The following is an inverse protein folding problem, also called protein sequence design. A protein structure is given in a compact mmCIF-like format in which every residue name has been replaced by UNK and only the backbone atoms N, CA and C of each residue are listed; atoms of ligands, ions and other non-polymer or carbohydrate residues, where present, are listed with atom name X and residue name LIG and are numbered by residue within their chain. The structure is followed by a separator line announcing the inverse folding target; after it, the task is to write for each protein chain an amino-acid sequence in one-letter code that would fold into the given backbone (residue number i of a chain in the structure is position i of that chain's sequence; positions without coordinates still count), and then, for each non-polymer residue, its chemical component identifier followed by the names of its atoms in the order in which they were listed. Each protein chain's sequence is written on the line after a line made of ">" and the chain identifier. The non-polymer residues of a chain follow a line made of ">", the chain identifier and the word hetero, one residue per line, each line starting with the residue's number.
data_IF_532536200303
#
_entry.id   IF_532536200303
#
_cell.length_a   1.000
_cell.length_b   1.000
_cell.length_c   1.000
_cell.angle_alpha   90.00
_cell.angle_beta   90.00
_cell.angle_gamma   90.00
#
_symmetry.space_group_name_H-M   'P 1'
#
loop_
_entity.id
_entity.type
_entity.pdbx_description
1 polymer ?
#
# COMPACT_ATOMS: atom_id res chain seq x y z
N UNK A 1 22.92 -28.53 66.70
CA UNK A 1 23.35 -27.78 65.00
C UNK A 1 22.61 -28.21 64.15
N UNK A 2 21.45 -27.38 63.60
CA UNK A 2 20.76 -27.79 62.54
C UNK A 2 19.93 -26.62 61.79
N UNK A 3 21.10 -26.27 60.83
CA UNK A 3 20.70 -25.10 59.63
C UNK A 3 19.66 -25.40 58.75
N UNK A 4 18.69 -24.23 59.07
CA UNK A 4 17.49 -24.88 58.23
C UNK A 4 17.75 -23.53 56.77
N UNK A 5 18.16 -24.09 55.47
CA UNK A 5 18.11 -23.22 54.22
C UNK A 5 16.74 -23.19 53.65
N UNK A 6 16.25 -22.11 53.35
CA UNK A 6 14.84 -21.98 52.83
C UNK A 6 15.73 -21.48 51.20
N UNK A 7 15.27 -21.88 50.28
CA UNK A 7 15.25 -22.06 48.84
C UNK A 7 14.71 -20.51 48.43
N UNK A 8 15.40 -19.55 47.98
CA UNK A 8 15.00 -18.94 47.42
C UNK A 8 14.36 -19.19 45.78
N UNK A 9 13.25 -19.04 44.92
CA UNK A 9 13.01 -19.37 44.26
C UNK A 9 13.21 -17.89 43.48
N UNK A 10 13.54 -18.21 42.42
CA UNK A 10 14.03 -16.53 41.17
C UNK A 10 13.05 -17.17 40.36
N UNK A 11 11.79 -16.08 40.50
CA UNK A 11 10.92 -16.12 39.41
C UNK A 11 11.14 -15.45 38.22
N UNK A 12 11.59 -15.85 37.22
CA UNK A 12 12.10 -15.65 36.39
C UNK A 12 10.92 -14.82 35.33
N UNK A 13 10.86 -13.72 35.10
CA UNK A 13 9.66 -13.17 34.52
C UNK A 13 10.17 -12.79 33.06
N UNK A 14 9.90 -13.77 32.34
CA UNK A 14 10.21 -13.62 31.03
C UNK A 14 9.26 -12.45 29.90
N UNK A 15 9.59 -11.37 29.66
CA UNK A 15 9.18 -10.09 29.12
C UNK A 15 9.17 -10.89 27.72
N UNK A 16 7.77 -11.10 26.89
CA UNK A 16 7.48 -11.03 25.70
C UNK A 16 8.44 -10.30 24.59
N UNK A 17 9.66 -10.74 24.16
CA UNK A 17 10.49 -9.77 22.78
C UNK A 17 8.84 -9.50 21.79
N UNK A 18 8.64 -8.29 21.94
CA UNK A 18 7.49 -7.89 20.89
C UNK A 18 8.51 -7.65 19.50
N UNK A 19 8.32 -8.84 18.77
CA UNK A 19 9.17 -8.27 17.47
C UNK A 19 8.63 -7.03 16.77
N UNK A 20 9.00 -6.42 16.77
CA UNK A 20 8.71 -4.64 16.05
C UNK A 20 8.86 -4.92 14.35
N UNK A 21 7.56 -5.65 13.97
CA UNK A 21 7.12 -5.86 12.69
C UNK A 21 7.09 -4.59 11.84
N UNK A 22 8.19 -4.72 10.76
CA UNK A 22 8.60 -3.48 10.12
C UNK A 22 7.25 -2.64 9.13
N UNK A 23 6.61 -1.98 9.87
CA UNK A 23 5.59 -1.06 9.64
C UNK A 23 5.71 -0.50 8.23
N UNK A 24 5.49 -0.70 6.57
CA UNK A 24 5.15 -0.13 6.01
C UNK A 24 4.50 1.48 5.82
N UNK A 25 5.16 2.16 5.00
CA UNK A 25 5.16 3.39 4.54
C UNK A 25 3.97 3.93 4.50
N UNK A 26 3.12 2.76 3.95
CA UNK A 26 1.40 3.01 3.82
C UNK A 26 0.37 3.21 5.17
N UNK A 27 1.26 1.91 5.75
CA UNK A 27 0.48 1.66 7.18
C UNK A 27 0.83 2.93 8.31
N UNK A 28 1.98 3.23 8.37
CA UNK A 28 2.92 4.62 9.49
C UNK A 28 1.51 5.82 8.62
N UNK A 29 2.25 6.18 7.46
CA UNK A 29 0.99 7.06 7.15
C UNK A 29 -0.57 6.81 7.25
N UNK A 30 -0.86 6.26 7.53
CA UNK A 30 -2.85 6.05 8.15
C UNK A 30 -2.83 6.05 9.45
N UNK A 31 -1.66 5.12 10.18
CA UNK A 31 -1.77 5.19 11.51
C UNK A 31 -1.67 6.52 12.18
N UNK A 32 -0.80 7.34 11.78
CA UNK A 32 -0.31 8.66 11.95
C UNK A 32 -1.24 10.09 11.71
N UNK A 33 -1.85 9.61 11.10
CA UNK A 33 -3.56 10.39 10.90
C UNK A 33 -4.84 10.38 11.98
N UNK A 34 -4.27 12.09 12.44
CA UNK A 34 -6.01 11.68 13.63
C UNK A 34 -7.11 11.48 13.51
N UNK A 35 -7.56 10.46 13.99
CA UNK A 35 -8.91 9.71 13.70
C UNK A 35 -9.92 10.99 13.74
N UNK A 36 -10.45 10.78 12.46
CA UNK A 36 -11.88 11.46 12.11
C UNK A 36 -13.11 11.15 12.61
N UNK A 37 -14.34 11.72 13.18
CA UNK A 37 -15.58 10.49 13.32
C UNK A 37 -16.20 10.10 11.96
N UNK A 38 -16.22 8.88 11.67
CA UNK A 38 -17.38 8.16 10.83
C UNK A 38 -18.68 8.38 10.58
N UNK A 39 -18.84 9.05 9.61
CA UNK A 39 -20.39 8.59 9.16
C UNK A 39 -20.59 7.58 9.02
N UNK A 40 -22.33 7.13 8.72
CA UNK A 40 -22.76 6.19 8.91
C UNK A 40 -21.93 5.39 7.80
N UNK A 41 -22.41 6.02 6.23
CA UNK A 41 -21.54 5.38 4.49
C UNK A 41 -20.54 5.04 5.05
N UNK A 42 -19.51 5.72 5.64
CA UNK A 42 -17.86 5.12 5.61
C UNK A 42 -18.13 4.20 6.57
N UNK A 43 -18.73 3.61 7.31
CA UNK A 43 -18.50 2.40 8.19
C UNK A 43 -19.14 1.39 7.34
N UNK A 44 -20.10 1.68 6.68
CA UNK A 44 -20.64 0.63 5.66
C UNK A 44 -19.77 0.46 4.56
N UNK A 45 -19.32 1.09 3.96
CA UNK A 45 -18.08 0.75 2.72
C UNK A 45 -17.06 0.36 3.33
N UNK A 46 -16.45 0.95 4.71
CA UNK A 46 -15.68 -0.01 4.89
C UNK A 46 -15.41 -1.69 5.58
N UNK A 47 -16.47 -1.92 6.07
CA UNK A 47 -17.10 -3.45 5.87
C UNK A 47 -17.27 -4.04 4.94
N UNK A 48 -18.16 -3.34 3.69
CA UNK A 48 -18.27 -3.58 2.71
C UNK A 48 -16.75 -4.57 1.91
N UNK A 49 -16.10 -2.79 1.46
CA UNK A 49 -14.89 -3.09 0.72
C UNK A 49 -13.56 -3.91 1.53
N UNK A 50 -14.11 -4.44 3.41
CA UNK A 50 -13.01 -5.33 3.94
C UNK A 50 -13.55 -7.01 3.20
N UNK A 51 -14.88 -6.98 2.74
CA UNK A 51 -15.17 -8.53 1.98
C UNK A 51 -15.10 -8.50 0.58
N UNK A 52 -15.15 -7.31 -0.28
CA UNK A 52 -15.16 -7.32 -1.53
C UNK A 52 -13.28 -7.64 -1.39
N UNK A 53 -12.43 -7.15 -1.08
CA UNK A 53 -10.79 -7.34 -1.59
C UNK A 53 -10.69 -8.51 -1.06
N UNK A 54 -11.72 -9.00 0.34
CA UNK A 54 -11.48 -10.77 0.05
C UNK A 54 -12.21 -11.87 -0.73
N UNK A 55 -13.44 -11.30 -1.18
CA UNK A 55 -14.01 -12.13 -2.71
C UNK A 55 -12.98 -11.93 -3.55
N UNK A 56 -12.24 -10.85 -3.84
CA UNK A 56 -11.20 -11.02 -5.64
C UNK A 56 -9.88 -11.74 -4.56
N UNK A 57 -9.25 -11.72 -3.57
CA UNK A 57 -8.98 -13.02 -3.10
C UNK A 57 -8.85 -14.48 -2.98
N UNK A 58 -9.94 -14.47 -2.58
CA UNK A 58 -10.30 -16.34 -2.34
C UNK A 58 -10.76 -16.65 -3.75
N UNK A 59 -11.52 -15.81 -4.93
CA UNK A 59 -11.88 -16.50 -6.45
C UNK A 59 -10.28 -16.38 -6.66
N UNK A 60 -9.55 -15.50 -6.88
CA UNK A 60 -7.83 -16.12 -7.09
C UNK A 60 -7.53 -16.88 -6.77
N UNK A 61 -7.57 -17.21 -5.02
CA UNK A 61 -6.72 -18.55 -4.77
C UNK A 61 -7.67 -19.62 -5.29
N UNK A 62 -8.84 -20.02 -5.77
CA UNK A 62 -9.45 -20.91 -6.28
C UNK A 62 -8.96 -20.92 -7.81
N UNK A 63 -9.50 -19.82 -8.63
CA UNK A 63 -9.01 -20.09 -9.93
C UNK A 63 -7.35 -20.22 -9.97
N UNK A 64 -6.45 -19.82 -9.31
CA UNK A 64 -5.18 -20.54 -9.26
C UNK A 64 -4.73 -22.24 -8.88
N UNK A 65 -6.06 -22.72 -7.82
CA UNK A 65 -5.28 -24.00 -7.71
C UNK A 65 -5.95 -24.97 -9.08
N UNK A 66 -7.32 -24.25 -9.52
CA UNK A 66 -7.61 -24.76 -11.07
C UNK A 66 -6.68 -24.84 -11.83
N UNK A 67 -6.41 -23.80 -12.21
CA UNK A 67 -5.71 -23.19 -13.66
C UNK A 67 -4.23 -22.70 -13.58
N UNK A 68 -3.62 -22.85 -12.30
CA UNK A 68 -2.20 -22.70 -12.20
C UNK A 68 -1.26 -21.26 -13.02
N UNK A 69 -2.22 -20.45 -13.45
CA UNK A 69 -1.72 -19.67 -13.57
C UNK A 69 -1.26 -18.64 -12.91
N UNK A 70 0.57 -17.59 -13.27
CA UNK A 70 0.82 -17.23 -12.04
C UNK A 70 0.60 -16.25 -11.62
N UNK A 71 -0.26 -15.27 -12.64
CA UNK A 71 -1.29 -13.99 -12.26
C UNK A 71 -2.82 -14.10 -11.08
N UNK A 72 -3.05 -15.27 -10.99
CA UNK A 72 -3.60 -15.70 -9.99
C UNK A 72 -3.04 -15.70 -8.90
N UNK A 73 -1.88 -16.06 -8.73
CA UNK A 73 -1.23 -16.02 -7.62
C UNK A 73 -0.81 -14.67 -6.83
N UNK A 74 -0.09 -14.01 -7.82
CA UNK A 74 0.41 -13.15 -7.56
C UNK A 74 -0.49 -11.63 -7.04
N UNK A 75 -1.67 -12.08 -7.83
CA UNK A 75 -3.06 -10.57 -7.67
C UNK A 75 -3.48 -11.09 -6.82
N UNK A 76 -3.47 -12.27 -6.06
CA UNK A 76 -4.14 -12.52 -4.51
C UNK A 76 -3.33 -12.11 -3.78
N UNK A 77 -1.70 -12.06 -3.69
CA UNK A 77 -1.30 -11.37 -2.71
C UNK A 77 -1.35 -10.27 -2.19
N UNK A 78 -1.05 -9.69 -3.79
CA UNK A 78 -1.76 -8.12 -3.38
C UNK A 78 -3.42 -7.82 -2.84
N UNK A 79 -4.44 -8.84 -3.07
CA UNK A 79 -5.67 -8.31 -2.48
C UNK A 79 -5.31 -8.70 -0.89
N UNK A 80 -4.36 -9.91 -0.70
CA UNK A 80 -4.21 -9.85 0.77
C UNK A 80 -3.59 -8.85 1.54
N UNK A 81 -3.05 -7.63 0.30
CA UNK A 81 -2.37 -6.76 0.98
C UNK A 81 -3.67 -5.54 1.11
N UNK A 82 -4.44 -5.17 0.42
CA UNK A 82 -5.67 -4.10 0.23
C UNK A 82 -6.17 -4.66 1.36
N UNK A 83 -6.84 -5.91 1.78
CA UNK A 83 -7.48 -6.63 2.66
C UNK A 83 -7.27 -6.16 4.24
N UNK A 84 -5.30 -6.28 4.22
CA UNK A 84 -4.74 -5.50 5.60
C UNK A 84 -4.85 -4.23 5.57
N UNK A 85 -5.06 -3.51 4.42
CA UNK A 85 -4.81 -1.95 4.98
C UNK A 85 -6.28 -1.73 4.87
N UNK A 86 -7.53 -1.94 4.73
CA UNK A 86 -8.44 -2.06 5.50
C UNK A 86 -8.93 -2.39 6.69
N UNK A 87 -8.58 -3.27 7.21
CA UNK A 87 -8.18 -4.07 8.75
C UNK A 87 -7.70 -2.79 9.72
N UNK A 88 -6.54 -2.08 8.67
CA UNK A 88 -5.92 -1.05 9.70
C UNK A 88 -6.85 0.02 10.08
N UNK A 89 -7.57 0.26 9.26
CA UNK A 89 -8.61 1.23 9.37
C UNK A 89 -9.92 0.94 10.28
N UNK A 90 -10.25 -0.01 9.93
CA UNK A 90 -11.33 -0.81 11.23
C UNK A 90 -10.60 -1.26 12.22
N UNK A 91 -9.47 -1.47 12.75
CA UNK A 91 -8.88 -2.12 14.13
C UNK A 91 -8.34 -0.30 14.36
N UNK A 92 -8.14 0.45 13.66
CA UNK A 92 -8.00 1.69 14.48
C UNK A 92 -9.53 2.78 14.50
N UNK A 93 -10.24 1.71 13.87
CA UNK A 93 -11.85 3.04 14.28
C UNK A 93 -12.86 2.10 15.82
N UNK A 94 -11.60 1.19 15.86
CA UNK A 94 -12.78 -0.31 16.73
C UNK A 94 -14.17 -0.38 15.68
N UNK A 95 -14.14 -1.06 14.83
CA UNK A 95 -14.92 -1.87 14.18
C UNK A 95 -14.92 -2.85 14.13
N UNK A 96 -15.90 -3.97 14.04
CA UNK A 96 -15.93 -5.42 13.94
C UNK A 96 -15.67 -5.50 12.46
N UNK A 97 -14.58 -6.61 12.34
CA UNK A 97 -14.08 -7.26 11.44
C UNK A 97 -15.13 -8.54 10.63
N UNK A 98 -15.66 -8.19 9.76
CA UNK A 98 -16.64 -9.36 9.37
C UNK A 98 -16.19 -10.49 8.89
N UNK A 99 -14.41 -10.52 8.35
CA UNK A 99 -14.05 -11.25 8.01
C UNK A 99 -12.70 -12.36 9.13
N UNK A 100 -12.84 -11.39 10.32
CA UNK A 100 -12.29 -12.15 11.48
C UNK A 100 -13.81 -13.15 12.09
N UNK A 101 -14.99 -12.85 12.15
CA UNK A 101 -15.96 -14.01 12.17
C UNK A 101 -16.04 -15.00 11.46
N UNK A 102 -15.69 -14.78 10.54
CA UNK A 102 -15.94 -16.35 9.15
C UNK A 102 -14.32 -17.07 9.39
N UNK A 103 -13.54 -17.00 10.35
CA UNK A 103 -12.52 -17.08 10.37
C UNK A 103 -11.49 -16.99 9.31
N UNK A 104 -11.47 -15.89 8.54
CA UNK A 104 -10.59 -15.81 6.58
C UNK A 104 -10.54 -17.04 6.21
N UNK A 105 -11.66 -18.25 6.36
CA UNK A 105 -12.04 -19.07 5.10
C UNK A 105 -12.07 -18.70 4.27
N UNK A 106 -11.43 -19.44 2.79
CA UNK A 106 -11.80 -18.92 1.68
C UNK A 106 -13.05 -19.38 1.35
N UNK A 107 -13.53 -18.74 0.65
CA UNK A 107 -15.08 -18.79 0.10
C UNK A 107 -16.32 -18.04 1.19
N UNK A 108 -15.70 -17.93 2.30
CA UNK A 108 -17.06 -17.78 3.15
C UNK A 108 -16.85 -16.17 3.67
N UNK A 109 -18.07 -15.67 3.47
CA UNK A 109 -18.96 -14.46 3.63
C UNK A 109 -19.41 -14.11 4.46
N UNK A 110 -19.45 -13.26 5.15
CA UNK A 110 -20.89 -12.63 5.75
C UNK A 110 -21.53 -11.92 5.34
N UNK A 111 -21.47 -11.19 4.41
CA UNK A 111 -22.22 -10.70 3.78
C UNK A 111 -23.17 -11.71 2.75
N UNK A 112 -23.93 -11.95 2.09
CA UNK A 112 -24.94 -12.98 1.75
C UNK A 112 -25.07 -12.72 0.18
N UNK A 113 -24.80 -11.86 -0.27
CA UNK A 113 -24.54 -11.30 -1.73
C UNK A 113 -23.49 -11.77 -1.99
N UNK A 114 -22.27 -11.36 -1.42
CA UNK A 114 -20.87 -10.85 -1.39
C UNK A 114 -20.63 -12.63 -1.52
N UNK A 115 -21.37 -13.62 -1.00
CA UNK A 115 -21.15 -15.25 -0.76
C UNK A 115 -21.64 -16.13 -1.89
N UNK A 116 -22.72 -15.34 -2.46
CA UNK A 116 -23.43 -15.82 -3.79
C UNK A 116 -22.47 -15.11 -5.15
N UNK A 117 -22.33 -13.76 -5.28
CA UNK A 117 -21.08 -13.44 -6.34
C UNK A 117 -20.40 -14.06 -6.24
N UNK A 118 -19.23 -14.67 -4.92
CA UNK A 118 -18.34 -15.59 -4.91
C UNK A 118 -18.22 -17.03 -5.72
N UNK A 119 -19.63 -17.48 -5.67
CA UNK A 119 -20.36 -18.52 -5.84
C UNK A 119 -20.40 -19.12 -7.40
N UNK A 120 -20.78 -17.22 -8.05
CA UNK A 120 -20.96 -17.26 -9.06
C UNK A 120 -19.82 -16.81 -10.11
N UNK A 121 -18.92 -16.37 -9.80
CA UNK A 121 -17.62 -16.27 -10.28
C UNK A 121 -16.84 -17.34 -10.26
N UNK A 122 -16.43 -18.28 -9.79
CA UNK A 122 -16.31 -19.82 -9.04
C UNK A 122 -16.39 -20.45 -10.03
N UNK A 123 -17.87 -20.23 -10.61
CA UNK A 123 -18.25 -21.35 -11.35
C UNK A 123 -17.86 -20.51 -13.04
N UNK A 124 -18.22 -19.51 -12.92
CA UNK A 124 -18.05 -19.14 -14.25
C UNK A 124 -16.71 -19.12 -15.02
N UNK A 125 -15.79 -18.72 -13.77
CA UNK A 125 -13.96 -18.98 -14.16
C UNK A 125 -13.65 -20.19 -14.25
N UNK A 126 -14.31 -21.31 -13.52
CA UNK A 126 -13.94 -23.04 -14.02
C UNK A 126 -14.11 -23.47 -15.20
N UNK A 127 -15.06 -22.94 -16.25
CA UNK A 127 -15.25 -23.02 -17.45
C UNK A 127 -14.47 -23.30 -18.24
N UNK A 128 -13.51 -22.44 -18.40
CA UNK A 128 -12.29 -22.44 -19.26
C UNK A 128 -11.22 -21.14 -18.67
N UNK A 129 -10.09 -21.58 -19.29
CA UNK A 129 -9.25 -19.82 -18.79
C UNK A 129 -9.75 -18.74 -19.23
N UNK A 130 -9.83 -18.82 -20.14
CA UNK A 130 -10.71 -17.52 -21.01
C UNK A 130 -11.94 -16.81 -19.92
N UNK A 131 -12.33 -17.86 -19.11
CA UNK A 131 -13.86 -17.12 -18.42
C UNK A 131 -13.14 -16.81 -16.89
N UNK A 132 -12.06 -17.61 -17.01
CA UNK A 132 -11.26 -17.42 -15.31
C UNK A 132 -10.41 -16.01 -15.57
N UNK A 133 -9.73 -15.33 -16.70
CA UNK A 133 -9.09 -14.17 -16.68
C UNK A 133 -10.25 -13.09 -16.76
N UNK A 134 -11.46 -13.30 -17.81
CA UNK A 134 -12.33 -12.49 -17.82
C UNK A 134 -13.07 -12.24 -16.16
N UNK A 135 -13.06 -13.49 -15.45
CA UNK A 135 -13.89 -13.17 -14.19
C UNK A 135 -12.59 -12.53 -13.01
N UNK A 136 -11.29 -12.47 -13.66
CA UNK A 136 -10.13 -11.58 -12.92
C UNK A 136 -10.65 -10.30 -13.48
N UNK A 137 -10.86 -9.68 -14.93
CA UNK A 137 -10.78 -8.69 -15.55
C UNK A 137 -12.58 -8.07 -14.85
N UNK A 138 -13.40 -8.46 -14.36
CA UNK A 138 -14.84 -7.92 -13.86
C UNK A 138 -14.72 -8.14 -12.15
N UNK A 139 -13.92 -8.32 -11.60
CA UNK A 139 -13.21 -8.24 -10.57
C UNK A 139 -12.90 -6.95 -9.72
N UNK A 140 -12.12 -6.55 -11.22
CA UNK A 140 -11.16 -4.99 -11.01
C UNK A 140 -12.10 -4.30 -11.23
N UNK A 141 -12.61 -4.10 -12.23
CA UNK A 141 -14.14 -3.48 -13.30
C UNK A 141 -14.97 -2.98 -11.69
N UNK A 142 -15.41 -4.15 -11.10
CA UNK A 142 -16.25 -3.46 -9.67
C UNK A 142 -15.59 -3.00 -8.34
N UNK A 143 -14.38 -3.67 -8.42
CA UNK A 143 -13.63 -3.01 -7.22
C UNK A 143 -13.54 -1.47 -7.65
N UNK A 144 -13.01 -1.23 -8.71
CA UNK A 144 -12.56 0.02 -9.46
C UNK A 144 -13.65 1.11 -8.78
N UNK A 145 -14.83 0.67 -9.30
CA UNK A 145 -16.33 0.86 -9.42
C UNK A 145 -16.81 1.62 -7.99
N UNK A 146 -16.74 0.56 -7.39
CA UNK A 146 -17.25 0.49 -5.72
C UNK A 146 -16.34 1.47 -4.56
N UNK A 147 -14.96 1.49 -5.20
CA UNK A 147 -14.02 2.44 -4.36
C UNK A 147 -14.03 3.96 -4.56
N UNK A 148 -14.58 3.99 -6.05
CA UNK A 148 -14.50 5.40 -6.79
C UNK A 148 -15.59 6.25 -5.84
N UNK A 149 -16.91 5.32 -5.84
CA UNK A 149 -18.12 5.60 -5.32
C UNK A 149 -17.80 5.54 -3.77
N UNK A 150 -17.17 4.53 -3.00
CA UNK A 150 -16.49 4.88 -1.25
C UNK A 150 -15.91 6.46 -1.28
N UNK A 151 -15.03 6.71 -2.24
CA UNK A 151 -14.39 8.32 -2.47
C UNK A 151 -15.14 9.39 -2.35
N UNK A 152 -16.51 9.25 -3.22
CA UNK A 152 -17.22 10.21 -3.57
C UNK A 152 -18.35 10.49 -2.17
N UNK A 153 -17.92 9.56 -0.95
CA UNK A 153 -18.62 9.48 0.01
C UNK A 153 -18.25 9.95 1.43
N UNK A 154 -16.71 10.03 0.91
CA UNK A 154 -15.80 10.69 2.22
C UNK A 154 -15.16 11.26 2.39
N UNK A 155 -15.18 12.56 3.13
CA UNK A 155 -13.51 13.46 3.55
C UNK A 155 -12.73 13.01 4.85
N UNK A 156 -12.89 11.58 5.18
CA UNK A 156 -12.13 10.98 5.88
C UNK A 156 -10.88 10.91 5.69
N UNK A 157 -9.29 11.63 5.63
CA UNK A 157 -8.13 11.57 5.52
C UNK A 157 -7.66 9.96 5.26
N UNK A 158 -7.59 9.51 5.70
CA UNK A 158 -7.02 7.86 6.62
C UNK A 158 -7.72 6.82 5.19
N UNK A 159 -8.65 6.70 5.48
CA UNK A 159 -9.90 5.99 4.57
C UNK A 159 -9.66 6.51 2.80
N UNK A 160 -9.75 7.91 3.05
CA UNK A 160 -9.43 8.26 1.59
C UNK A 160 -7.51 7.42 0.77
N UNK A 161 -6.81 7.49 1.46
CA UNK A 161 -5.62 6.93 1.24
C UNK A 161 -5.57 6.04 1.26
N UNK A 162 -6.13 5.04 1.63
CA UNK A 162 -6.46 3.71 1.78
C UNK A 162 -7.21 3.12 0.05
N UNK A 163 -7.99 3.92 0.56
CA UNK A 163 -9.12 3.68 -1.42
C UNK A 163 -8.17 4.19 -2.81
N UNK A 164 -7.54 5.16 -2.39
CA UNK A 164 -6.67 5.18 -3.60
C UNK A 164 -5.52 4.72 -4.01
N UNK A 165 -4.91 4.12 -2.79
CA UNK A 165 -3.84 3.01 -3.17
C UNK A 165 -4.20 1.74 -4.03
N UNK A 166 -5.80 1.03 -2.96
CA UNK A 166 -6.68 -0.13 -3.53
C UNK A 166 -6.74 0.33 -4.97
N UNK A 167 -7.61 1.47 -5.55
CA UNK A 167 -7.47 1.62 -6.55
C UNK A 167 -6.57 1.92 -7.86
N UNK A 168 -5.43 2.14 -7.31
CA UNK A 168 -4.37 2.50 -8.09
C UNK A 168 -3.98 0.36 -8.17
N UNK A 169 -3.68 -0.10 -7.21
CA UNK A 169 -4.05 -1.43 -7.25
C UNK A 169 -4.25 -2.61 -8.15
N UNK A 170 -5.76 -1.55 -7.85
CA UNK A 170 -7.00 -2.79 -8.98
C UNK A 170 -6.87 -2.31 -10.48
N UNK A 171 -6.26 -0.92 -10.97
CA UNK A 171 -6.05 -0.82 -12.31
C UNK A 171 -5.11 -1.18 -12.55
N UNK A 172 -3.61 -1.77 -11.94
CA UNK A 172 -2.87 -2.63 -12.15
C UNK A 172 -3.64 -3.93 -12.64
N UNK A 173 -4.29 -4.77 -11.80
CA UNK A 173 -4.55 -5.88 -11.74
C UNK A 173 -5.25 -6.04 -13.08
N UNK A 174 -6.31 -4.71 -13.54
CA UNK A 174 -7.02 -5.06 -14.30
C UNK A 174 -5.77 -4.61 -16.00
N UNK A 175 -5.32 -4.29 -15.70
CA UNK A 175 -3.88 -4.42 -16.94
C UNK A 175 -3.46 -5.47 -17.11
N UNK A 176 -3.24 -7.01 -16.08
CA UNK A 176 -2.62 -7.41 -15.82
C UNK A 176 -3.54 -8.52 -16.44
N UNK A 177 -5.09 -8.45 -15.98
CA UNK A 177 -5.76 -9.51 -17.02
C UNK A 177 -5.98 -9.33 -18.29
N UNK A 178 -6.46 -8.09 -18.54
CA UNK A 178 -6.72 -8.22 -19.66
C UNK A 178 -5.74 -8.07 -20.91
N UNK A 179 -4.15 -7.70 -20.47
CA UNK A 179 -3.36 -8.17 -21.29
C UNK A 179 -2.73 -9.66 -21.39
N UNK A 180 -3.21 -10.09 -20.50
CA UNK A 180 -3.42 -11.35 -20.70
C UNK A 180 -4.09 -12.31 -21.60
N UNK A 181 -5.21 -11.95 -21.45
CA UNK A 181 -6.86 -12.11 -22.08
C UNK A 181 -6.45 -11.89 -23.73
N UNK A 182 -5.97 -10.72 -24.21
CA UNK A 182 -5.52 -10.18 -25.28
C UNK A 182 -4.02 -11.29 -25.98
N UNK A 183 -3.39 -11.84 -25.07
CA UNK A 183 -2.71 -12.89 -25.48
C UNK A 183 -3.01 -14.04 -25.95
N UNK A 184 -4.48 -14.53 -25.16
CA UNK A 184 -5.18 -15.41 -26.02
C UNK A 184 -6.63 -14.69 -26.55
N UNK A 185 -6.09 -14.02 -27.66
CA UNK A 185 -7.13 -13.91 -28.40
C UNK A 185 -8.33 -13.28 -28.09
N UNK A 186 -8.41 -12.81 -26.79
CA UNK A 186 -9.89 -12.78 -26.04
C UNK A 186 -9.73 -11.04 -25.66
N UNK A 187 -10.50 -10.17 -25.36
CA UNK A 187 -11.14 -9.27 -24.61
C UNK A 187 -11.74 -9.25 -23.62
N UNK A 188 -11.58 -8.11 -22.50
CA UNK A 188 -12.81 -7.66 -21.57
C UNK A 188 -13.79 -6.51 -22.17
N UNK A 189 -14.68 -6.36 -21.86
CA UNK A 189 -16.04 -5.15 -22.27
C UNK A 189 -16.57 -4.93 -20.61
N UNK A 190 -15.93 -3.52 -20.46
CA UNK A 190 -16.64 -3.24 -18.67
C UNK A 190 -18.26 -3.24 -18.46
N UNK A 191 -18.57 -3.63 -17.53
CA UNK A 191 -19.72 -3.89 -17.00
C UNK A 191 -19.68 -2.85 -16.27
N UNK A 192 -19.16 -1.54 -15.19
CA UNK A 192 -19.63 -1.06 -14.20
C UNK A 192 -18.09 0.00 -14.94
N UNK A 193 -17.72 -0.09 -14.75
CA UNK A 193 -16.75 1.51 -14.74
C UNK A 193 -16.77 1.83 -16.46
N UNK A 194 -16.86 3.04 -16.69
CA UNK A 194 -17.40 3.86 -18.53
C UNK A 194 -16.55 3.12 -19.53
N UNK A 195 -16.52 2.64 -20.40
CA UNK A 195 -15.62 2.29 -21.70
C UNK A 195 -14.47 3.78 -21.74
N UNK A 196 -14.71 4.73 -21.77
CA UNK A 196 -13.61 5.73 -21.48
C UNK A 196 -12.54 5.62 -20.88
N UNK A 197 -13.48 5.28 -19.63
CA UNK A 197 -12.25 4.87 -17.99
C UNK A 197 -11.45 3.83 -18.19
N UNK A 198 -11.82 2.39 -19.03
CA UNK A 198 -11.34 1.81 -19.17
C UNK A 198 -9.73 1.63 -20.26
N UNK A 199 -10.44 2.23 -21.37
CA UNK A 199 -9.77 2.52 -21.96
C UNK A 199 -8.24 3.75 -21.53
N UNK A 200 -8.44 4.24 -21.40
CA UNK A 200 -7.56 5.77 -19.85
C UNK A 200 -7.15 4.48 -19.00
N UNK A 201 -7.14 3.63 -18.37
CA UNK A 201 -6.77 2.38 -17.76
C UNK A 201 -5.54 2.34 -18.56
N UNK A 202 -6.36 1.65 -19.44
CA UNK A 202 -5.44 0.42 -20.10
C UNK A 202 -4.15 0.98 -21.24
N UNK A 203 -4.74 2.38 -21.62
CA UNK A 203 -3.30 3.07 -22.29
C UNK A 203 -2.53 3.44 -21.28
N UNK A 204 -2.24 3.56 -20.14
CA UNK A 204 -1.28 3.59 -19.40
C UNK A 204 -0.20 2.50 -18.39
N UNK A 205 1.11 2.99 -18.23
CA UNK A 205 1.54 1.96 -17.75
C UNK A 205 1.51 1.58 -16.47
N UNK A 206 2.05 0.37 -15.92
CA UNK A 206 1.95 0.27 -14.66
C UNK A 206 2.02 1.25 -13.34
N UNK A 207 1.26 1.84 -12.64
CA UNK A 207 1.23 2.85 -11.44
C UNK A 207 2.49 1.96 -10.51
N UNK A 208 3.18 2.74 -10.09
CA UNK A 208 4.26 2.24 -8.94
C UNK A 208 4.10 3.38 -7.87
N UNK A 209 4.47 3.08 -6.37
CA UNK A 209 4.34 4.16 -5.31
C UNK A 209 3.05 4.14 -4.91
N UNK A 210 2.62 4.82 -3.98
CA UNK A 210 1.73 5.57 -3.00
C UNK A 210 1.16 6.71 -3.92
N UNK A 211 -0.10 6.81 -4.10
CA UNK A 211 -1.15 7.69 -4.18
C UNK A 211 -1.57 8.51 -3.06
N UNK A 212 -1.08 9.80 -3.44
CA UNK A 212 -1.22 11.25 -2.72
C UNK A 212 -0.30 10.83 -1.60
N UNK A 213 0.75 10.74 -1.35
CA UNK A 213 1.83 10.92 -0.75
C UNK A 213 2.30 12.28 -2.19
N UNK A 214 2.01 11.99 -3.49
CA UNK A 214 2.28 12.40 -4.75
C UNK A 214 1.64 13.94 -5.23
N UNK A 215 0.61 14.43 -3.74
CA UNK A 215 -0.06 15.54 -4.20
C UNK A 215 -0.37 16.78 -2.98
N UNK A 216 1.18 16.25 -2.00
CA UNK A 216 1.51 17.51 -1.16
C UNK A 216 2.52 18.36 -1.96
N UNK A 217 2.31 19.18 -2.59
CA UNK A 217 2.41 20.53 -2.99
C UNK A 217 4.10 20.54 -3.15
N UNK A 218 4.58 21.09 -4.35
CA UNK A 218 5.56 21.20 -5.20
C UNK A 218 6.60 19.63 -5.08
N UNK A 219 7.38 19.81 -6.06
CA UNK A 219 8.66 18.80 -6.47
C UNK A 219 9.47 19.65 -5.43
N UNK A 220 9.76 19.96 -4.46
CA UNK A 220 10.81 21.20 -3.50
C UNK A 220 10.41 21.19 -2.40
N UNK A 221 11.31 20.67 -1.91
CA UNK A 221 10.79 20.84 -0.13
C UNK A 221 12.06 21.89 0.03
N UNK A 222 11.92 22.87 0.88
CA UNK A 222 12.57 23.86 2.06
C UNK A 222 12.18 23.46 3.50
N UNK A 223 13.24 24.06 4.31
CA UNK A 223 13.32 24.10 5.71
C UNK A 223 14.56 23.13 6.50
N UNK A 224 14.41 23.03 7.38
CA UNK A 224 15.55 22.99 8.57
C UNK A 224 16.37 21.33 8.90
N UNK A 225 17.35 20.52 8.38
CA UNK A 225 17.81 19.68 8.89
C UNK A 225 17.64 19.64 10.34
N UNK A 226 16.77 18.87 10.84
CA UNK A 226 17.04 18.42 12.38
C UNK A 226 17.42 16.85 12.36
N UNK A 227 17.77 16.27 11.48
CA UNK A 227 18.31 14.99 11.71
C UNK A 227 19.05 14.54 10.57
N UNK A 228 20.50 13.66 10.72
CA UNK A 228 21.09 13.11 9.35
C UNK A 228 21.59 11.77 9.89
N UNK A 229 21.38 10.99 8.87
CA UNK A 229 21.52 9.33 9.49
C UNK A 229 21.66 8.45 8.46
N UNK A 230 21.97 7.19 8.69
CA UNK A 230 21.93 6.09 7.74
C UNK A 230 20.80 4.82 7.99
N UNK A 231 20.10 5.01 6.58
CA UNK A 231 18.99 3.71 7.00
C UNK A 231 19.41 2.85 5.56
N UNK A 232 19.24 1.28 6.21
CA UNK A 232 19.33 0.30 5.37
C UNK A 232 18.41 0.22 3.52
N UNK A 233 18.55 -0.41 2.90
CA UNK A 233 17.75 -0.28 1.51
C UNK A 233 16.61 -0.97 1.56
N UNK A 234 15.52 -0.21 1.35
CA UNK A 234 14.05 -0.95 1.59
C UNK A 234 14.49 -1.94 0.21
N UNK A 235 14.48 -2.53 -0.62
CA UNK A 235 14.78 -3.28 -1.70
C UNK A 235 16.13 -3.94 -1.60
N UNK A 236 17.21 -3.63 -1.33
CA UNK A 236 18.37 -3.96 -0.91
C UNK A 236 19.28 -3.57 0.15
N UNK A 237 19.20 -4.49 1.32
CA UNK A 237 19.07 -4.54 2.56
C UNK A 237 21.21 -4.11 2.90
N UNK A 238 21.82 -4.17 1.61
CA UNK A 238 22.99 -4.46 1.59
C UNK A 238 23.23 -2.50 1.04
N UNK A 239 22.94 -1.66 0.82
CA UNK A 239 23.09 -0.76 0.64
C UNK A 239 22.38 0.15 1.78
N UNK A 240 23.06 1.49 2.02
CA UNK A 240 22.55 2.21 2.99
C UNK A 240 22.37 3.84 2.32
N UNK A 241 21.63 4.19 2.95
CA UNK A 241 20.99 5.36 2.04
C UNK A 241 21.32 6.78 3.75
N UNK A 242 21.90 7.83 2.72
CA UNK A 242 21.81 8.70 3.57
C UNK A 242 20.41 9.25 3.61
N UNK A 243 19.80 9.75 4.58
CA UNK A 243 18.59 10.28 4.92
C UNK A 243 19.06 11.36 5.91
N UNK A 244 17.84 12.69 5.66
CA UNK A 244 17.98 13.23 6.63
C UNK A 244 16.42 13.77 6.70
N UNK A 245 16.25 14.17 8.12
CA UNK A 245 14.74 14.55 7.97
C UNK A 245 14.75 16.50 7.92
N UNK A 246 13.60 17.04 7.86
CA UNK A 246 13.54 18.67 7.05
C UNK A 246 12.59 19.10 7.82
N UNK A 247 12.09 19.53 8.63
CA UNK A 247 11.24 20.43 9.48
C UNK A 247 10.85 21.46 8.41
N UNK A 248 9.66 21.24 8.00
CA UNK A 248 9.32 22.36 6.96
C UNK A 248 7.42 23.26 7.77
N UNK A 249 7.26 24.20 7.22
CA UNK A 249 5.92 24.49 7.72
C UNK A 249 4.84 23.59 8.12
N UNK A 250 5.17 22.65 7.29
CA UNK A 250 3.94 21.24 7.16
C UNK A 250 4.26 20.06 8.21
N UNK A 251 5.50 20.40 8.80
CA UNK A 251 5.62 19.21 9.55
C UNK A 251 7.24 18.81 9.04
N UNK A 252 7.49 17.58 9.37
CA UNK A 252 8.61 17.21 9.57
C UNK A 252 8.96 16.10 7.91
N UNK A 253 10.01 16.24 7.39
CA UNK A 253 9.32 15.21 5.84
C UNK A 253 11.08 14.36 6.01
N UNK A 254 11.04 13.19 5.58
CA UNK A 254 12.32 12.53 5.53
C UNK A 254 12.54 11.99 4.03
N UNK A 255 13.69 12.60 4.03
CA UNK A 255 14.52 12.45 2.46
C UNK A 255 15.32 11.94 2.47
N UNK A 256 14.98 10.92 1.56
CA UNK A 256 16.36 9.99 0.90
C UNK A 256 17.46 11.19 0.21
N UNK A 257 18.27 10.81 0.54
CA UNK A 257 19.12 11.89 -0.38
C UNK A 257 20.06 11.54 -1.54
N UNK A 258 21.07 10.19 -1.07
CA UNK A 258 21.52 9.53 -2.01
C UNK A 258 22.34 8.17 -1.10
N UNK A 259 23.05 7.22 -2.01
CA UNK A 259 23.29 6.17 -1.35
C UNK A 259 25.01 6.38 -0.72
N UNK A 260 25.39 5.39 0.44
CA UNK A 260 26.56 5.92 0.79
C UNK A 260 27.61 5.42 0.12
N UNK A 261 27.06 4.21 -1.22
CA UNK A 261 28.18 3.74 -2.21
C UNK A 261 28.88 4.94 -3.14
N UNK A 262 27.77 5.79 -3.19
CA UNK A 262 28.09 7.32 -4.44
C UNK A 262 28.82 8.07 -3.46
N UNK A 263 28.32 8.25 -2.27
CA UNK A 263 28.60 9.45 -1.17
C UNK A 263 29.42 9.03 -0.25
N UNK A 264 30.24 9.15 0.53
CA UNK A 264 31.14 8.20 1.49
C UNK A 264 30.71 9.01 2.59
N UNK A 265 30.71 10.78 2.52
CA UNK A 265 30.38 11.52 3.29
C UNK A 265 29.41 12.22 2.95
N UNK A 266 28.26 12.59 3.84
CA UNK A 266 27.41 13.60 3.10
C UNK A 266 27.54 15.25 4.35
N UNK A 267 27.96 16.44 3.47
CA UNK A 267 28.06 17.66 4.32
C UNK A 267 26.89 18.12 4.36
N UNK A 268 25.91 17.53 4.97
CA UNK A 268 24.74 18.39 5.57
C UNK A 268 24.52 18.09 6.93
N UNK A 269 24.15 18.97 8.21
CA UNK A 269 24.47 18.69 9.35
C UNK A 269 22.80 19.44 9.48
N UNK A 270 22.40 18.71 11.55
CA UNK A 270 21.15 19.62 11.98
C UNK A 270 21.57 20.91 12.21
N UNK A 271 20.28 21.74 11.47
CA UNK A 271 20.90 23.22 11.72
C UNK A 271 20.60 23.54 10.38
N UNK A 272 21.27 22.97 9.53
CA UNK A 272 21.04 23.51 7.66
C UNK A 272 19.77 23.34 7.30
N UNK A 273 20.15 24.88 6.46
CA UNK A 273 18.64 25.01 5.75
C UNK A 273 19.01 24.28 4.11
N UNK A 274 18.04 23.78 3.55
CA UNK A 274 17.81 23.12 2.48
C UNK A 274 16.78 23.39 1.44
N UNK A 275 16.86 23.46 0.09
CA UNK A 275 16.23 23.17 -0.76
C UNK A 275 16.22 22.05 -1.26
N UNK A 276 15.63 20.94 -1.17
CA UNK A 276 15.63 19.66 -1.74
C UNK A 276 14.35 19.54 -2.84
N UNK A 277 15.01 19.36 -4.14
CA UNK A 277 13.77 18.89 -5.13
C UNK A 277 13.61 17.42 -5.93
N UNK A 278 13.10 17.05 -5.57
CA UNK A 278 12.60 15.68 -6.48
C UNK A 278 11.27 15.38 -6.44
N UNK A 279 10.88 13.72 -5.86
CA UNK A 279 9.55 12.71 -5.81
C UNK A 279 9.42 12.55 -4.62
N UNK A 280 7.99 12.04 -4.62
CA UNK A 280 7.57 11.13 -2.97
C UNK A 280 7.82 9.67 -3.55
N UNK A 281 8.38 8.93 -2.75
CA UNK A 281 8.66 8.09 -2.96
C UNK A 281 8.95 7.02 -1.57
N UNK A 282 9.46 5.88 -1.88
CA UNK A 282 9.17 4.86 -0.46
C UNK A 282 10.01 5.06 0.61
N UNK A 283 10.66 6.05 0.59
CA UNK A 283 10.84 6.70 1.83
C UNK A 283 10.73 7.72 1.99
N UNK A 284 9.14 8.73 1.83
CA UNK A 284 8.14 9.65 2.06
C UNK A 284 9.17 10.35 0.47
N UNK A 285 10.30 11.15 0.94
CA UNK A 285 10.71 11.72 -0.50
C UNK A 285 12.34 11.31 -1.06
N UNK A 286 12.75 11.17 -2.29
CA UNK A 286 13.44 10.77 -2.63
C UNK A 286 14.37 11.86 -3.28
N UNK A 287 15.41 12.26 -3.33
CA UNK A 287 16.24 13.86 -3.60
C UNK A 287 16.56 13.00 -5.13
N UNK A 288 16.42 14.38 -6.11
CA UNK A 288 16.88 14.70 -7.44
C UNK A 288 17.79 15.70 -6.98
N UNK A 289 17.66 16.67 -7.20
CA UNK A 289 18.82 18.00 -6.29
C UNK A 289 18.45 18.37 -4.78
N UNK A 290 19.66 18.36 -4.24
CA UNK A 290 19.39 19.20 -3.25
C UNK A 290 20.45 20.02 -2.92
N UNK A 291 20.54 21.51 -2.86
CA UNK A 291 21.20 22.57 -1.88
C UNK A 291 21.10 22.96 -1.05
N UNK A 292 22.18 22.37 0.27
CA UNK A 292 22.34 23.40 1.35
C UNK A 292 22.46 25.05 1.11
N UNK A 293 21.96 25.74 1.41
CA UNK A 293 22.00 26.96 1.48
C UNK A 293 23.18 27.41 2.71
N UNK A 294 22.95 26.71 3.87
CA UNK A 294 23.91 27.06 4.80
C UNK A 294 25.35 26.96 4.43
N UNK A 295 25.39 25.76 3.93
CA UNK A 295 27.13 25.44 3.56
C UNK A 295 27.54 25.70 2.15
N UNK A 296 26.28 25.87 1.45
CA UNK A 296 27.00 26.06 -0.08
C UNK A 296 26.69 24.73 -0.76
N UNK A 297 26.66 23.44 0.00
CA UNK A 297 27.04 22.24 -0.35
C UNK A 297 25.59 21.79 -1.45
N UNK A 298 26.02 21.03 -2.55
CA UNK A 298 24.86 21.01 -3.38
C UNK A 298 25.40 19.04 -3.92
N UNK A 299 23.95 18.89 -4.18
CA UNK A 299 24.57 17.66 -4.80
C UNK A 299 23.04 17.13 -5.88
N UNK A 300 23.34 16.28 -7.06
CA UNK A 300 22.90 16.40 -7.77
C UNK A 300 22.50 14.67 -8.40
N UNK A 301 21.57 13.75 -8.52
CA UNK A 301 21.22 12.60 -8.47
C UNK A 301 21.09 12.33 -9.90
N UNK A 302 21.69 10.85 -10.67
CA UNK A 302 21.38 10.33 -11.34
C UNK A 302 20.10 9.64 -11.89
N UNK A 303 19.13 9.18 -10.99
CA UNK A 303 18.34 8.38 -10.81
C UNK A 303 17.25 9.00 -12.37
N UNK A 304 17.30 7.25 -13.02
CA UNK A 304 16.21 7.22 -14.27
C UNK A 304 15.59 7.85 -13.94
N UNK A 305 14.37 8.10 -12.70
CA UNK A 305 12.82 8.96 -12.20
C UNK A 305 13.23 10.45 -12.59
N UNK A 306 14.32 11.03 -12.19
CA UNK A 306 14.74 12.65 -11.89
C UNK A 306 14.72 12.90 -13.46
N UNK A 307 14.85 11.90 -14.58
CA UNK A 307 14.85 12.76 -16.11
C UNK A 307 13.49 12.84 -16.49
N UNK A 308 13.11 12.43 -15.69
CA UNK A 308 11.24 12.22 -16.48
C UNK A 308 10.14 13.27 -15.48
N UNK A 309 11.06 14.71 -14.69
CA UNK A 309 10.31 15.14 -14.26
C UNK A 309 10.49 16.26 -14.90
#
# INVERSE_FOLDING_TARGET
>A
MKRVIIPVMAAFLSMPLFANTPVSPVERAVLDIQKSVLSIREKKDLLHMREEEKLARDVYLTLYKKWKLPVFKNIAKSESWHMHMIKIVLDKYNLPDPVAETGDRVGVFKDVKLQKLYNQLVSQGERSLIDALKVGAKIEDVDIYDLQKALENTDNKDISIVYQNLEKGSRNHMRAFVGILRRYGSDYTPQFITLQEFNAILAKKHEAGMVNFANSSSNVIEGEVVKVYKLPGIVNKKINWWMIDVKTNNGIVKVAVTTDFLYKSLNIKPGDTVTVKGYSGIYSFVTCEIEDKTSGFKLQNRFKRCKIQ
#
